data_IF_681882081269
#
_entry.id   IF_681882081269
#
_cell.length_a   1.000
_cell.length_b   1.000
_cell.length_c   1.000
_cell.angle_alpha   90.00
_cell.angle_beta   90.00
_cell.angle_gamma   90.00
#
_symmetry.space_group_name_H-M   'P 1'
#
loop_
_entity.id
_entity.type
_entity.pdbx_description
1 polymer ?
#
# COMPACT_ATOMS: atom_id res chain seq x y z
N UNK A 1 5.67 51.67 -49.86
CA UNK A 1 5.20 51.32 -49.47
C UNK A 1 4.77 49.89 -48.88
N UNK A 2 4.68 48.88 -50.27
CA UNK A 2 4.93 47.82 -50.54
C UNK A 2 5.77 47.28 -49.43
N UNK A 3 7.09 47.61 -50.32
CA UNK A 3 8.09 47.06 -49.37
C UNK A 3 8.12 47.09 -47.77
N UNK A 4 7.64 47.75 -46.94
CA UNK A 4 7.41 48.05 -45.58
C UNK A 4 6.36 46.92 -45.03
N UNK A 5 5.47 46.33 -45.76
CA UNK A 5 4.43 45.71 -45.74
C UNK A 5 4.84 43.89 -45.40
N UNK A 6 5.52 43.93 -46.67
CA UNK A 6 5.89 42.75 -46.86
C UNK A 6 7.19 42.35 -46.18
N UNK A 7 7.78 43.61 -45.27
CA UNK A 7 9.19 43.56 -44.04
C UNK A 7 8.55 43.18 -42.90
N UNK A 8 6.96 43.41 -42.51
CA UNK A 8 6.53 43.45 -41.28
C UNK A 8 5.87 41.64 -41.51
N UNK A 9 5.06 41.81 -42.15
CA UNK A 9 3.80 40.63 -42.57
C UNK A 9 4.62 39.45 -42.63
N UNK A 10 5.79 38.88 -43.23
CA UNK A 10 6.66 37.91 -43.74
C UNK A 10 6.92 36.91 -42.27
N UNK A 11 8.08 38.21 -40.85
CA UNK A 11 7.92 37.49 -39.59
C UNK A 11 6.80 37.10 -38.88
N UNK A 12 6.14 37.98 -39.30
CA UNK A 12 4.86 37.92 -38.55
C UNK A 12 4.23 36.41 -38.99
N UNK A 13 3.85 36.20 -40.29
CA UNK A 13 3.33 34.93 -40.92
C UNK A 13 4.57 33.20 -39.82
N UNK A 14 6.00 33.87 -40.30
CA UNK A 14 7.19 33.01 -39.55
C UNK A 14 6.88 32.59 -38.39
N UNK A 15 6.68 33.44 -37.37
CA UNK A 15 5.99 33.77 -35.73
C UNK A 15 5.05 32.51 -35.80
N UNK A 16 3.73 32.81 -36.43
CA UNK A 16 2.89 32.26 -36.30
C UNK A 16 2.88 30.45 -36.96
N UNK A 17 4.05 30.29 -37.80
CA UNK A 17 4.13 28.70 -37.83
C UNK A 17 4.94 27.64 -37.65
N UNK A 18 5.74 29.02 -36.53
CA UNK A 18 6.54 28.35 -35.53
C UNK A 18 5.95 27.92 -34.26
N UNK A 19 5.33 29.10 -33.70
CA UNK A 19 3.82 28.79 -32.92
C UNK A 19 2.82 27.61 -33.05
N UNK A 20 2.52 27.55 -34.40
CA UNK A 20 1.67 26.24 -34.63
C UNK A 20 2.23 24.88 -34.07
N UNK A 21 3.71 24.79 -34.75
CA UNK A 21 4.52 23.33 -35.18
C UNK A 21 4.78 23.67 -33.06
N UNK A 22 4.90 24.57 -32.54
CA UNK A 22 5.15 23.77 -31.26
C UNK A 22 3.96 23.57 -30.50
N UNK A 23 2.50 24.19 -30.57
CA UNK A 23 1.29 23.42 -30.15
C UNK A 23 1.61 22.14 -30.62
N UNK A 24 1.29 22.33 -31.42
CA UNK A 24 1.10 20.54 -32.06
C UNK A 24 1.87 19.70 -31.24
N UNK A 25 3.13 19.58 -31.60
CA UNK A 25 4.14 19.06 -31.13
C UNK A 25 3.63 19.36 -29.72
N UNK A 26 3.61 19.88 -28.26
CA UNK A 26 3.35 20.22 -27.40
C UNK A 26 1.80 19.06 -27.13
N UNK A 27 0.94 19.20 -27.85
CA UNK A 27 -0.85 18.49 -27.66
C UNK A 27 -0.16 17.25 -27.84
N UNK A 28 0.90 16.57 -28.67
CA UNK A 28 1.33 14.95 -29.19
C UNK A 28 2.27 14.73 -28.10
N UNK A 29 2.56 15.43 -26.96
CA UNK A 29 3.27 14.98 -25.90
C UNK A 29 2.34 15.21 -25.18
N UNK A 30 1.94 13.65 -24.22
CA UNK A 30 0.93 13.42 -23.64
C UNK A 30 0.66 14.23 -22.25
N UNK A 31 1.68 14.95 -22.05
CA UNK A 31 1.94 15.54 -20.22
C UNK A 31 0.62 16.25 -19.77
N UNK A 32 -0.57 16.30 -20.55
CA UNK A 32 -1.93 17.29 -19.62
C UNK A 32 -2.98 15.71 -19.02
N UNK A 33 -2.79 14.60 -19.73
CA UNK A 33 -3.64 13.34 -19.66
C UNK A 33 -3.15 12.69 -17.86
N UNK A 34 -4.14 13.36 -17.08
CA UNK A 34 -4.41 12.72 -15.65
C UNK A 34 -4.55 11.38 -15.35
N UNK A 35 -4.69 10.59 -16.06
CA UNK A 35 -4.43 9.26 -16.50
C UNK A 35 -3.02 8.61 -16.86
N UNK A 36 -2.37 9.43 -17.55
CA UNK A 36 -0.87 8.70 -18.24
C UNK A 36 0.19 9.08 -16.55
N UNK A 37 -0.08 10.26 -16.15
CA UNK A 37 0.42 10.52 -14.73
C UNK A 37 -0.39 9.49 -13.34
N UNK A 38 -1.55 8.96 -13.28
CA UNK A 38 -1.99 8.17 -12.19
C UNK A 38 -1.13 7.19 -12.79
N UNK A 39 -1.21 6.06 -14.03
CA UNK A 39 -0.50 5.31 -14.44
C UNK A 39 1.00 5.15 -14.14
N UNK A 40 1.75 6.23 -14.63
CA UNK A 40 2.74 6.28 -14.17
C UNK A 40 3.07 6.16 -12.55
N UNK A 41 2.18 6.43 -11.57
CA UNK A 41 2.70 7.03 -10.30
C UNK A 41 2.55 5.47 -9.37
N UNK A 42 1.17 4.68 -10.16
CA UNK A 42 0.97 2.99 -9.88
C UNK A 42 2.20 2.42 -10.34
N UNK A 43 2.46 2.52 -11.33
CA UNK A 43 3.85 1.63 -12.32
C UNK A 43 5.34 1.66 -11.96
N UNK A 44 5.19 3.36 -11.11
CA UNK A 44 6.57 3.75 -10.33
C UNK A 44 6.94 2.36 -9.43
N UNK A 45 6.12 1.52 -8.98
CA UNK A 45 6.26 0.53 -8.26
C UNK A 45 6.39 1.12 -6.95
N UNK A 46 7.16 2.04 -6.10
CA UNK A 46 6.75 2.85 -4.99
C UNK A 46 5.47 2.77 -4.37
N UNK A 47 4.51 3.41 -5.25
CA UNK A 47 2.87 3.14 -4.25
C UNK A 47 2.89 1.51 -3.88
N UNK A 48 2.97 0.57 -5.21
CA UNK A 48 2.52 -0.66 -4.57
C UNK A 48 3.04 -1.40 -4.05
N UNK A 49 4.62 -1.36 -3.86
CA UNK A 49 5.52 -1.74 -2.49
C UNK A 49 5.28 -1.19 -1.35
N UNK A 50 5.21 0.12 -1.27
CA UNK A 50 4.42 0.34 0.35
C UNK A 50 3.42 -0.43 0.69
N UNK A 51 2.51 -0.33 -0.35
CA UNK A 51 0.89 -0.63 -0.20
C UNK A 51 0.97 -1.95 0.35
N UNK A 52 2.06 -2.97 -0.55
CA UNK A 52 2.03 -4.22 0.00
C UNK A 52 3.32 -4.91 1.28
N UNK A 53 3.93 -4.01 1.14
CA UNK A 53 4.89 -4.13 2.49
C UNK A 53 3.82 -3.58 3.81
N UNK A 54 2.84 -2.86 3.62
CA UNK A 54 2.40 -2.44 5.07
C UNK A 54 1.67 -3.62 5.05
N UNK A 55 0.67 -4.30 3.88
CA UNK A 55 -0.32 -5.42 4.17
C UNK A 55 0.40 -6.40 5.01
N UNK A 56 1.93 -6.96 4.42
CA UNK A 56 2.66 -8.06 4.94
C UNK A 56 2.62 -8.20 6.48
N UNK A 57 3.44 -6.44 6.59
CA UNK A 57 3.75 -6.23 8.13
C UNK A 57 2.48 -6.69 9.10
N UNK A 58 1.06 -5.83 8.53
CA UNK A 58 0.27 -5.90 9.40
C UNK A 58 -0.39 -7.37 9.49
N UNK A 59 -0.19 -8.20 8.59
CA UNK A 59 -0.85 -9.69 8.39
C UNK A 59 0.17 -10.23 9.65
N UNK A 60 1.51 -10.52 8.88
CA UNK A 60 2.46 -10.87 10.28
C UNK A 60 2.35 -10.45 12.08
N UNK A 61 2.30 -9.07 11.71
CA UNK A 61 2.10 -8.63 13.24
C UNK A 61 0.87 -9.17 14.18
N UNK A 62 -0.29 -9.55 12.92
CA UNK A 62 -1.55 -9.72 13.74
C UNK A 62 -1.72 -11.49 14.07
N UNK A 63 -0.97 -12.14 13.05
CA UNK A 63 -1.15 -13.47 13.29
C UNK A 63 -0.11 -13.84 14.15
N UNK A 64 1.12 -13.35 14.56
CA UNK A 64 2.13 -13.61 15.64
C UNK A 64 1.75 -13.49 16.57
N UNK A 65 0.60 -11.80 16.99
CA UNK A 65 0.71 -11.50 18.15
C UNK A 65 -1.14 -12.20 18.36
N UNK A 66 -2.05 -12.51 17.77
CA UNK A 66 -2.80 -13.64 18.46
C UNK A 66 -2.50 -15.08 18.49
N UNK A 67 -1.62 -15.17 17.84
CA UNK A 67 -1.40 -17.06 17.89
C UNK A 67 -0.03 -17.16 19.08
N UNK A 68 0.51 -16.12 19.67
CA UNK A 68 1.12 -16.50 20.67
C UNK A 68 0.69 -15.63 21.99
N UNK A 69 0.06 -14.83 22.15
CA UNK A 69 -0.34 -14.54 22.69
C UNK A 69 -1.58 -15.27 23.04
N UNK A 70 -2.49 -14.90 22.78
CA UNK A 70 -4.01 -15.17 22.21
C UNK A 70 -4.00 -16.88 22.89
N UNK A 71 -3.97 -17.69 21.95
CA UNK A 71 -3.79 -19.30 21.89
C UNK A 71 -3.45 -19.48 22.56
N UNK A 72 -2.12 -19.28 22.80
CA UNK A 72 -0.98 -20.08 24.02
C UNK A 72 -1.02 -20.03 25.11
N UNK A 73 -1.41 -18.80 25.28
CA UNK A 73 -0.98 -18.13 26.96
C UNK A 73 -2.66 -19.04 27.55
N UNK A 74 -3.52 -18.70 26.60
CA UNK A 74 -4.97 -18.88 27.41
C UNK A 74 -5.20 -20.15 27.42
N UNK A 75 -5.09 -20.59 26.37
CA UNK A 75 -5.18 -22.76 26.68
C UNK A 75 -4.21 -23.06 27.61
N UNK A 76 -2.71 -22.78 27.67
CA UNK A 76 -1.90 -23.48 28.23
C UNK A 76 -2.61 -22.95 30.00
N UNK A 77 -2.61 -21.70 29.91
CA UNK A 77 -3.03 -21.34 31.25
C UNK A 77 -4.54 -22.28 31.91
N UNK A 78 -5.60 -22.20 30.74
CA UNK A 78 -6.56 -23.07 31.04
C UNK A 78 -6.47 -24.65 31.33
N UNK A 79 -5.84 -24.87 30.61
CA UNK A 79 -4.92 -26.41 31.08
C UNK A 79 -4.51 -26.84 32.24
N UNK A 80 -3.49 -26.04 32.31
CA UNK A 80 -2.83 -26.33 33.61
C UNK A 80 -3.50 -26.11 35.10
N UNK A 81 -4.32 -25.22 35.26
CA UNK A 81 -5.04 -24.78 36.44
C UNK A 81 -6.37 -25.92 36.42
N UNK A 82 -7.07 -26.47 35.06
CA UNK A 82 -7.61 -28.00 34.89
C UNK A 82 -6.82 -28.86 35.54
N UNK A 83 -5.82 -29.37 35.17
CA UNK A 83 -4.89 -30.49 35.25
C UNK A 83 -4.50 -30.30 36.69
N UNK A 84 -4.25 -29.40 37.35
CA UNK A 84 -4.01 -29.62 38.55
C UNK A 84 -5.35 -29.24 39.41
N UNK A 85 -6.25 -28.71 39.28
CA UNK A 85 -7.83 -29.12 40.28
C UNK A 85 -7.50 -30.69 40.01
N UNK A 86 -8.07 -31.26 38.89
CA UNK A 86 -7.92 -32.58 38.70
C UNK A 86 -7.16 -33.85 39.38
N UNK A 87 -5.72 -33.47 39.63
CA UNK A 87 -4.86 -33.86 40.49
C UNK A 87 -4.85 -34.01 41.63
N UNK A 88 -5.73 -32.53 42.44
CA UNK A 88 -6.28 -32.34 43.77
C UNK A 88 -6.99 -32.50 44.35
N UNK A 89 -8.56 -32.86 43.80
CA UNK A 89 -9.14 -33.79 44.12
C UNK A 89 -9.21 -35.41 43.49
N UNK A 90 -8.80 -35.94 42.62
CA UNK A 90 -8.44 -37.08 43.02
C UNK A 90 -7.62 -37.62 43.96
N UNK A 91 -6.31 -36.55 44.51
CA UNK A 91 -5.24 -37.21 45.74
C UNK A 91 -6.35 -36.76 46.94
N UNK A 92 -7.57 -35.99 47.08
CA UNK A 92 -8.42 -35.75 48.32
C UNK A 92 -9.37 -37.30 48.22
N UNK A 93 -9.72 -37.59 47.36
CA UNK A 93 -10.62 -38.72 47.40
C UNK A 93 -9.98 -39.69 47.57
N UNK A 94 -8.89 -39.96 47.32
CA UNK A 94 -8.15 -41.23 47.14
C UNK A 94 -7.74 -41.52 49.37
N UNK A 95 -7.21 -40.51 49.54
CA UNK A 95 -7.15 -39.92 51.13
C UNK A 95 -8.51 -40.60 51.68
N UNK A 96 -9.70 -39.93 51.11
CA UNK A 96 -10.86 -40.19 52.08
C UNK A 96 -11.40 -41.56 51.85
N UNK A 97 -10.62 -42.39 50.52
CA UNK A 97 -11.52 -44.08 50.68
C UNK A 97 -10.41 -44.59 51.13
N UNK A 98 -8.97 -45.00 51.78
CA UNK A 98 -8.21 -44.88 52.21
C UNK A 98 -7.95 -44.88 54.13
N UNK A 99 -9.21 -44.21 54.61
CA UNK A 99 -9.61 -43.92 55.98
C UNK A 99 -10.81 -44.66 55.96
#
# INVERSE_FOLDING_TARGET
>A
MKHHIARVVWPLALIGYFIGLILTNLTDIDVFSAGQFVSNYLAAGDFAVGIFAAGMFAVGVFAVGIFSIGIFSAGIFTIGVWAIGLFVAGKYISELIEK
#
